data_IF_972419687757
#
_entry.id   IF_972419687757
#
_cell.length_a   1.000
_cell.length_b   1.000
_cell.length_c   1.000
_cell.angle_alpha   90.00
_cell.angle_beta   90.00
_cell.angle_gamma   90.00
#
_symmetry.space_group_name_H-M   'P 1'
#
loop_
_entity.id
_entity.type
_entity.pdbx_description
1 polymer ?
#
# COMPACT_ATOMS: atom_id res chain seq x y z
N UNK A 1 -21.38 7.46 -49.06
CA UNK A 1 -20.56 9.02 -47.88
C UNK A 1 -21.37 9.11 -46.55
N UNK A 2 -21.09 9.89 -45.82
CA UNK A 2 -21.65 10.43 -44.44
C UNK A 2 -23.12 10.63 -44.61
N UNK A 3 -22.74 12.09 -45.24
CA UNK A 3 -24.80 12.40 -45.91
C UNK A 3 -25.21 11.86 -46.85
N UNK A 4 -24.82 10.38 -46.95
CA UNK A 4 -25.78 9.34 -47.45
C UNK A 4 -26.45 8.67 -46.97
N UNK A 5 -25.80 8.87 -45.25
CA UNK A 5 -26.33 7.97 -44.35
C UNK A 5 -27.09 8.35 -43.58
N UNK A 6 -26.76 9.94 -42.83
CA UNK A 6 -27.17 10.76 -41.71
C UNK A 6 -28.09 11.58 -42.36
N UNK A 7 -29.03 12.07 -42.26
CA UNK A 7 -30.35 12.89 -43.14
C UNK A 7 -29.87 14.54 -42.50
N UNK A 8 -28.91 14.56 -41.14
CA UNK A 8 -28.83 16.01 -41.10
C UNK A 8 -27.36 16.18 -41.32
N UNK A 9 -26.55 15.87 -41.87
CA UNK A 9 -24.99 15.97 -42.31
C UNK A 9 -25.05 16.44 -44.25
N UNK A 10 -25.40 17.47 -44.41
CA UNK A 10 -25.70 18.13 -45.99
C UNK A 10 -24.22 17.80 -46.35
N UNK A 11 -24.09 17.86 -48.06
CA UNK A 11 -23.26 17.55 -48.50
C UNK A 11 -22.08 19.04 -48.19
N UNK A 12 -22.72 20.40 -47.96
CA UNK A 12 -22.05 21.43 -47.77
C UNK A 12 -21.34 21.23 -46.55
N UNK A 13 -22.51 21.09 -45.53
CA UNK A 13 -21.40 20.74 -44.08
C UNK A 13 -20.18 19.53 -44.41
N UNK A 14 -20.51 18.67 -45.20
CA UNK A 14 -19.49 17.81 -45.35
C UNK A 14 -18.13 18.24 -45.69
N UNK A 15 -18.63 19.03 -46.98
CA UNK A 15 -17.26 19.92 -47.64
C UNK A 15 -16.43 20.84 -46.98
N UNK A 16 -17.61 21.31 -46.17
CA UNK A 16 -16.72 22.62 -44.67
C UNK A 16 -15.80 21.47 -43.95
N UNK A 17 -16.51 20.82 -43.23
CA UNK A 17 -15.93 19.71 -42.41
C UNK A 17 -14.32 19.15 -43.06
N UNK A 18 -14.73 18.69 -44.41
CA UNK A 18 -13.15 18.18 -45.29
C UNK A 18 -12.40 19.17 -45.04
N UNK A 19 -12.36 20.24 -45.36
CA UNK A 19 -11.79 21.53 -45.85
C UNK A 19 -11.14 22.26 -44.32
N UNK A 20 -11.52 21.90 -43.23
CA UNK A 20 -11.50 21.85 -41.70
C UNK A 20 -10.56 20.67 -41.54
N UNK A 21 -10.53 19.91 -41.97
CA UNK A 21 -9.35 18.76 -41.40
C UNK A 21 -8.70 18.45 -42.16
N UNK A 22 -8.54 19.17 -43.18
CA UNK A 22 -7.38 19.31 -44.80
C UNK A 22 -6.48 20.55 -44.39
N UNK A 23 -6.77 21.35 -43.39
CA UNK A 23 -6.31 22.74 -43.22
C UNK A 23 -4.71 22.51 -42.73
N UNK A 24 -3.65 23.02 -42.80
CA UNK A 24 -2.70 23.77 -42.45
C UNK A 24 -2.71 23.36 -41.30
N UNK A 25 -3.28 24.29 -40.34
CA UNK A 25 -3.21 24.59 -38.86
C UNK A 25 -4.07 22.77 -38.14
N UNK A 26 -5.15 22.35 -39.14
CA UNK A 26 -5.40 20.84 -38.23
C UNK A 26 -4.18 19.79 -38.11
N UNK A 27 -3.23 19.89 -39.76
CA UNK A 27 -2.41 19.15 -39.83
C UNK A 27 -1.19 19.32 -38.51
N UNK A 28 -0.71 20.48 -38.32
CA UNK A 28 -0.09 20.72 -37.30
C UNK A 28 -0.75 20.58 -35.96
N UNK A 29 -1.44 20.82 -35.69
CA UNK A 29 -2.09 20.21 -34.31
C UNK A 29 -2.13 18.54 -34.09
N UNK A 30 -2.56 18.13 -35.54
CA UNK A 30 -2.13 16.57 -35.34
C UNK A 30 -0.66 16.12 -35.27
N UNK A 31 0.27 16.90 -36.08
CA UNK A 31 1.34 15.87 -36.03
C UNK A 31 2.26 16.63 -34.71
N UNK A 32 1.73 17.67 -33.59
CA UNK A 32 1.86 18.44 -32.24
C UNK A 32 1.13 16.69 -31.73
N UNK A 33 0.21 16.43 -31.95
CA UNK A 33 -0.55 15.68 -31.03
C UNK A 33 0.26 13.85 -31.57
N UNK A 34 0.35 13.68 -32.24
CA UNK A 34 1.13 12.61 -32.43
C UNK A 34 2.93 12.84 -32.05
N UNK A 35 3.37 13.53 -31.90
CA UNK A 35 4.85 14.21 -31.54
C UNK A 35 4.68 13.48 -29.72
N UNK A 36 3.55 14.77 -28.92
CA UNK A 36 3.07 14.56 -27.96
C UNK A 36 2.83 12.45 -27.53
N UNK A 37 2.17 11.67 -28.52
CA UNK A 37 2.06 10.70 -28.20
C UNK A 37 3.33 9.79 -28.49
N UNK A 38 4.51 9.51 -28.86
CA UNK A 38 5.41 9.17 -29.30
C UNK A 38 6.10 9.33 -27.91
N UNK A 39 6.08 10.30 -26.80
CA UNK A 39 6.65 10.35 -25.67
C UNK A 39 6.12 8.99 -24.44
N UNK A 40 4.96 8.83 -24.97
CA UNK A 40 3.86 7.94 -23.90
C UNK A 40 4.61 6.76 -24.29
N UNK A 41 5.58 6.30 -23.19
CA UNK A 41 5.92 4.72 -23.09
C UNK A 41 4.91 3.95 -22.98
N UNK A 42 4.11 3.69 -21.97
CA UNK A 42 3.19 3.03 -21.25
C UNK A 42 2.03 3.22 -21.50
N UNK A 43 1.61 3.45 -22.84
CA UNK A 43 0.07 3.56 -23.39
C UNK A 43 -1.18 3.05 -22.19
N UNK A 44 -1.97 3.57 -21.98
CA UNK A 44 -3.29 2.79 -21.71
C UNK A 44 -4.46 2.21 -22.31
N UNK A 45 -5.31 1.56 -22.14
CA UNK A 45 -6.36 0.32 -22.87
C UNK A 45 -7.43 0.71 -22.47
N UNK A 46 -7.94 1.82 -21.58
CA UNK A 46 -9.22 1.97 -21.13
C UNK A 46 -9.99 2.88 -22.49
N UNK A 47 -9.65 3.06 -23.24
CA UNK A 47 -9.86 4.00 -24.34
C UNK A 47 -10.72 5.22 -24.14
N UNK A 48 -12.03 5.81 -23.78
CA UNK A 48 -12.55 7.11 -23.62
C UNK A 48 -13.16 6.94 -21.66
N UNK A 49 -12.56 6.03 -21.52
CA UNK A 49 -13.23 6.01 -19.88
C UNK A 49 -11.71 6.29 -19.14
N UNK A 50 -12.43 6.81 -18.11
CA UNK A 50 -11.50 7.12 -16.70
C UNK A 50 -11.39 6.17 -15.89
N UNK A 51 -9.98 6.41 -14.88
CA UNK A 51 -9.69 5.69 -14.11
C UNK A 51 -11.23 5.18 -13.02
N UNK A 52 -11.91 6.07 -12.80
CA UNK A 52 -13.10 5.86 -11.89
C UNK A 52 -14.26 5.29 -12.31
N UNK A 53 -14.68 5.16 -13.78
CA UNK A 53 -15.71 3.96 -14.32
C UNK A 53 -14.92 3.13 -14.56
N UNK A 54 -13.76 2.42 -14.97
CA UNK A 54 -13.17 1.95 -14.90
C UNK A 54 -12.75 0.65 -13.86
N UNK A 55 -12.78 1.44 -12.98
CA UNK A 55 -12.51 1.02 -11.56
C UNK A 55 -13.70 0.14 -11.18
N UNK A 56 -14.91 0.50 -11.19
CA UNK A 56 -16.50 -0.18 -11.24
C UNK A 56 -16.44 -1.20 -11.99
N UNK A 57 -16.24 -0.89 -13.22
CA UNK A 57 -16.10 -2.62 -14.79
C UNK A 57 -14.86 -3.22 -13.61
N UNK A 58 -14.03 -3.35 -13.19
CA UNK A 58 -12.65 -3.76 -12.75
C UNK A 58 -13.81 -4.75 -11.75
N UNK A 59 -14.32 -4.16 -10.39
CA UNK A 59 -14.65 -4.32 -9.54
C UNK A 59 -15.79 -5.22 -9.80
N UNK A 60 -16.48 -4.91 -10.79
CA UNK A 60 -17.55 -5.83 -11.53
C UNK A 60 -17.16 -7.09 -11.93
N UNK A 61 -16.25 -7.40 -12.38
CA UNK A 61 -15.21 -8.55 -12.99
C UNK A 61 -14.84 -8.89 -12.54
N UNK A 62 -14.84 -8.24 -10.69
CA UNK A 62 -13.65 -9.42 -9.58
C UNK A 62 -12.28 -9.19 -10.14
N UNK A 63 -11.65 -8.34 -10.48
CA UNK A 63 -10.34 -7.85 -10.73
C UNK A 63 -9.83 -7.18 -9.57
N UNK A 64 -10.32 -6.13 -8.73
CA UNK A 64 -10.35 -5.44 -7.81
C UNK A 64 -10.98 -6.17 -6.37
N UNK A 65 -10.36 -6.41 -5.65
CA UNK A 65 -11.38 -7.14 -4.70
C UNK A 65 -12.13 -5.68 -3.72
N UNK A 66 -13.61 -6.35 -3.41
CA UNK A 66 -14.44 -5.39 -2.64
C UNK A 66 -14.11 -5.58 -1.46
N UNK A 67 -14.28 -4.09 -0.88
CA UNK A 67 -13.24 -4.06 0.37
C UNK A 67 -14.18 -4.26 1.49
N UNK A 68 -15.37 -5.08 1.45
CA UNK A 68 -15.92 -5.51 2.24
C UNK A 68 -15.57 -7.39 2.86
N UNK A 69 -14.68 -7.53 2.50
CA UNK A 69 -14.07 -9.28 2.41
C UNK A 69 -12.98 -9.63 2.89
N UNK A 70 -12.25 -8.33 3.78
CA UNK A 70 -10.87 -8.65 4.61
C UNK A 70 -10.88 -8.14 5.86
N UNK A 71 -11.51 -8.34 6.87
CA UNK A 71 -11.41 -8.54 8.43
C UNK A 71 -9.90 -9.07 8.72
N UNK A 72 -9.68 -8.09 9.61
CA UNK A 72 -8.62 -8.06 10.84
C UNK A 72 -7.09 -8.42 10.82
N UNK A 73 -6.20 -7.29 10.87
CA UNK A 73 -4.93 -7.25 11.08
C UNK A 73 -3.96 -6.19 9.96
N UNK A 74 -3.91 -5.36 10.04
CA UNK A 74 -2.55 -4.44 9.86
C UNK A 74 -2.60 -2.74 10.04
N UNK A 75 -2.36 -2.59 11.06
CA UNK A 75 -2.45 -1.26 11.79
C UNK A 75 -1.35 -0.50 10.92
N UNK A 76 -1.63 -0.09 9.66
CA UNK A 76 -1.01 1.21 9.38
C UNK A 76 -1.70 2.25 8.16
N UNK A 77 -2.17 3.48 8.81
CA UNK A 77 -2.29 4.80 7.86
C UNK A 77 -3.70 4.42 8.16
N UNK A 78 -4.79 4.57 8.56
CA UNK A 78 -6.77 4.82 8.44
C UNK A 78 -7.20 5.76 7.61
N UNK A 79 -6.74 6.02 6.44
CA UNK A 79 -6.95 7.02 5.68
C UNK A 79 -7.30 6.60 3.89
N UNK A 80 -6.27 5.72 3.90
CA UNK A 80 -6.14 5.21 2.48
C UNK A 80 -6.79 3.85 1.83
N UNK A 81 -7.48 3.18 3.18
CA UNK A 81 -7.89 1.85 2.86
C UNK A 81 -9.21 1.75 1.43
N UNK A 82 -9.70 2.91 1.23
CA UNK A 82 -11.18 2.80 0.39
C UNK A 82 -10.64 2.77 -0.84
N UNK A 83 -9.69 3.02 -1.56
CA UNK A 83 -9.55 2.88 -2.79
C UNK A 83 -8.67 1.82 -3.19
N UNK A 84 -8.41 1.30 -4.34
CA UNK A 84 -7.95 0.19 -5.10
C UNK A 84 -6.35 0.82 -4.88
N UNK A 85 -5.16 -0.36 -4.95
CA UNK A 85 -4.05 -0.21 -5.05
C UNK A 85 -4.03 0.77 -6.48
N UNK A 86 -3.15 1.64 -6.19
CA UNK A 86 -2.76 2.06 -7.20
C UNK A 86 -1.64 1.63 -8.20
N UNK A 87 -0.92 0.46 -7.23
CA UNK A 87 -0.15 -0.44 -8.63
C UNK A 87 -1.37 -1.13 -9.18
N UNK A 88 -2.70 -1.71 -9.07
CA UNK A 88 -3.47 -2.29 -9.47
C UNK A 88 -4.11 -1.55 -10.60
N UNK A 89 -4.47 -0.27 -10.45
CA UNK A 89 -4.97 0.51 -11.53
C UNK A 89 -4.16 0.82 -12.26
N UNK A 90 -2.66 0.92 -12.20
CA UNK A 90 -1.95 1.20 -13.12
C UNK A 90 -1.72 0.19 -14.35
N UNK A 91 -1.60 -1.15 -13.44
CA UNK A 91 -1.79 -2.39 -13.98
C UNK A 91 -2.67 -2.64 -14.94
N UNK A 92 -4.02 -2.48 -14.45
CA UNK A 92 -5.44 -2.68 -15.09
C UNK A 92 -5.88 -1.69 -16.18
N UNK A 93 -5.03 -1.02 -16.01
CA UNK A 93 -5.19 0.32 -16.90
C UNK A 93 -4.36 -0.12 -18.50
N UNK A 94 -3.47 -0.62 -18.49
CA UNK A 94 -2.14 -1.68 -19.60
C UNK A 94 -2.50 -2.80 -19.74
N UNK A 95 -3.79 -3.36 -19.30
CA UNK A 95 -4.64 -4.94 -19.51
C UNK A 95 -5.18 -4.64 -20.52
N UNK A 96 -5.19 -5.98 -21.17
CA UNK A 96 -6.41 -5.93 -22.46
C UNK A 96 -6.95 -7.51 -21.45
N UNK A 97 -8.40 -7.37 -22.04
CA UNK A 97 -8.88 -9.01 -21.52
C UNK A 97 -8.49 -10.25 -22.85
N UNK A 98 -7.98 -11.12 -21.98
CA UNK A 98 -7.54 -12.46 -22.85
C UNK A 98 -9.13 -13.16 -23.28
N UNK A 99 -8.98 -13.86 -24.23
CA UNK A 99 -10.17 -15.09 -24.56
C UNK A 99 -10.88 -15.29 -23.72
N UNK A 100 -10.46 -15.70 -22.49
CA UNK A 100 -11.27 -16.10 -21.17
C UNK A 100 -11.62 -14.76 -20.46
N UNK A 101 -11.59 -13.93 -20.95
CA UNK A 101 -11.65 -12.62 -19.56
C UNK A 101 -10.74 -11.96 -18.72
N UNK A 102 -9.05 -13.19 -18.95
CA UNK A 102 -8.73 -12.53 -17.78
C UNK A 102 -7.51 -11.46 -18.33
N UNK A 103 -7.29 -10.42 -17.59
CA UNK A 103 -6.23 -9.45 -17.60
C UNK A 103 -5.27 -9.59 -18.33
N UNK A 104 -4.41 -9.65 -19.50
CA UNK A 104 -3.20 -9.70 -19.39
C UNK A 104 -2.44 -8.50 -20.32
N UNK A 105 -1.15 -7.92 -20.06
CA UNK A 105 -0.31 -6.92 -20.59
C UNK A 105 0.12 -7.56 -21.76
N UNK A 106 -0.45 -6.60 -23.24
CA UNK A 106 0.36 -6.89 -24.65
C UNK A 106 1.43 -6.45 -24.83
N UNK A 107 1.71 -5.11 -23.87
CA UNK A 107 3.22 -4.10 -24.14
C UNK A 107 4.32 -4.90 -23.36
N UNK A 108 5.50 -5.56 -24.23
CA UNK A 108 6.71 -5.55 -23.33
C UNK A 108 7.05 -4.83 -22.92
N UNK A 109 7.43 -3.79 -22.66
CA UNK A 109 7.51 -2.37 -21.76
C UNK A 109 6.81 -2.84 -20.45
N UNK A 110 5.52 -2.50 -20.34
CA UNK A 110 4.58 -2.86 -19.75
C UNK A 110 4.31 -4.15 -18.72
N UNK A 111 5.26 -5.14 -18.92
CA UNK A 111 5.30 -6.61 -18.84
C UNK A 111 6.68 -5.85 -17.73
N UNK A 112 7.96 -5.71 -18.02
CA UNK A 112 9.36 -5.41 -17.63
C UNK A 112 8.53 -4.46 -16.26
N UNK A 113 7.70 -3.22 -15.97
CA UNK A 113 7.50 -3.15 -15.16
C UNK A 113 6.64 -3.73 -14.10
N UNK A 114 5.70 -4.76 -14.70
CA UNK A 114 5.50 -5.67 -13.41
C UNK A 114 6.43 -6.78 -13.49
N UNK A 115 7.33 -7.10 -13.68
CA UNK A 115 8.23 -7.52 -13.34
C UNK A 115 9.16 -6.53 -11.86
N UNK A 116 9.75 -5.60 -12.25
CA UNK A 116 9.78 -4.76 -11.47
C UNK A 116 9.03 -4.79 -10.31
N UNK A 117 7.91 -4.54 -10.24
CA UNK A 117 6.78 -4.41 -9.02
C UNK A 117 6.88 -5.79 -8.22
N UNK A 118 6.80 -6.67 -8.89
CA UNK A 118 7.19 -7.91 -8.38
C UNK A 118 8.62 -8.12 -7.19
N UNK A 119 9.22 -7.91 -8.19
CA UNK A 119 10.44 -7.72 -7.63
C UNK A 119 10.47 -6.44 -6.24
N UNK A 120 10.05 -5.69 -6.37
CA UNK A 120 10.07 -4.52 -5.06
C UNK A 120 8.93 -5.22 -4.16
N UNK A 121 7.48 -5.71 -4.37
CA UNK A 121 7.01 -5.80 -3.43
C UNK A 121 7.83 -7.11 -2.63
N UNK A 122 8.41 -7.78 -3.18
CA UNK A 122 9.21 -8.90 -2.60
C UNK A 122 10.15 -8.42 -1.40
N UNK A 123 11.05 -7.06 -2.05
CA UNK A 123 12.00 -6.86 -1.28
C UNK A 123 11.12 -5.97 0.12
N UNK A 124 10.10 -5.36 -0.20
CA UNK A 124 9.55 -4.87 0.63
C UNK A 124 8.59 -5.54 1.71
N UNK A 125 8.63 -6.76 1.23
CA UNK A 125 8.03 -8.10 2.17
C UNK A 125 8.79 -9.19 2.73
N UNK A 126 10.26 -9.19 2.45
CA UNK A 126 11.77 -9.35 2.78
C UNK A 126 12.28 -8.16 4.00
N UNK A 127 11.67 -7.24 3.83
CA UNK A 127 12.19 -5.90 4.83
C UNK A 127 13.33 -4.74 4.18
N UNK A 128 13.46 -5.47 3.28
CA UNK A 128 15.13 -4.59 2.86
C UNK A 128 14.59 -3.30 2.05
N UNK A 129 13.07 -3.04 1.28
CA UNK A 129 12.32 -1.69 1.78
C UNK A 129 11.59 -1.71 2.37
N UNK A 130 11.76 -0.46 2.47
CA UNK A 130 11.16 0.75 3.42
C UNK A 130 10.46 2.05 3.04
N UNK A 131 9.31 1.79 2.55
CA UNK A 131 8.81 3.55 1.72
C UNK A 131 9.21 4.40 2.82
N UNK A 132 10.28 5.37 2.38
CA UNK A 132 11.08 6.92 3.13
C UNK A 132 9.79 7.67 3.17
N UNK A 133 9.02 7.58 2.12
CA UNK A 133 7.39 8.25 2.30
C UNK A 133 5.97 7.79 1.11
N UNK A 134 5.32 8.35 1.39
CA UNK A 134 4.21 8.05 0.94
C UNK A 134 3.70 7.96 -0.93
N UNK A 135 5.10 8.64 -1.25
CA UNK A 135 4.99 9.28 -2.71
C UNK A 135 6.30 8.00 -3.15
N UNK A 136 7.05 7.62 -2.39
CA UNK A 136 8.33 6.51 -2.32
C UNK A 136 7.62 5.42 -2.72
N UNK A 137 6.26 4.68 -3.28
CA UNK A 137 5.77 3.08 -3.21
C UNK A 137 6.45 2.64 -3.97
N UNK A 138 6.09 1.33 -4.47
CA UNK A 138 6.39 0.37 -5.13
C UNK A 138 6.19 0.41 -6.65
N UNK A 139 5.70 1.03 -6.90
CA UNK A 139 4.68 1.38 -8.25
C UNK A 139 5.89 3.30 -8.43
N UNK A 140 6.48 3.87 -7.89
CA UNK A 140 7.18 5.05 -8.37
C UNK A 140 8.23 4.19 -8.51
N UNK A 141 8.63 3.00 -7.67
CA UNK A 141 10.18 2.47 -7.87
C UNK A 141 10.22 1.69 -9.17
N UNK A 142 9.57 1.02 -9.45
CA UNK A 142 9.58 0.30 -10.66
C UNK A 142 9.66 1.25 -12.00
N UNK A 143 8.54 2.38 -11.94
CA UNK A 143 8.89 3.42 -12.97
C UNK A 143 9.80 3.87 -12.91
N UNK A 144 10.83 4.14 -11.81
CA UNK A 144 12.27 4.84 -11.97
C UNK A 144 11.86 6.51 -11.27
N UNK A 145 12.58 7.38 -12.10
CA UNK A 145 12.21 8.59 -12.33
C UNK A 145 10.98 9.69 -12.50
N UNK A 146 9.77 9.06 -11.60
CA UNK A 146 8.41 9.58 -11.84
C UNK A 146 8.46 11.03 -11.83
N UNK A 147 7.78 11.92 -13.06
CA UNK A 147 7.81 13.00 -13.28
C UNK A 147 7.11 13.86 -12.07
N UNK A 148 7.75 14.47 -11.65
CA UNK A 148 7.26 15.12 -9.70
C UNK A 148 5.60 15.64 -10.41
N UNK A 149 4.77 15.33 -9.29
CA UNK A 149 3.84 16.21 -8.68
C UNK A 149 2.36 15.78 -9.05
N UNK A 150 2.03 14.53 -9.81
CA UNK A 150 0.66 14.02 -10.93
C UNK A 150 0.53 12.30 -9.98
N UNK A 151 -0.49 12.10 -9.58
CA UNK A 151 -0.90 10.77 -9.86
C UNK A 151 -0.99 10.26 -11.10
N UNK A 152 -0.35 8.97 -10.97
CA UNK A 152 -0.41 8.88 -12.06
C UNK A 152 -1.53 7.68 -12.59
N UNK A 153 -2.08 7.24 -11.70
CA UNK A 153 -3.36 6.76 -11.49
C UNK A 153 -4.40 7.59 -11.18
N UNK A 154 -5.45 7.54 -11.56
CA UNK A 154 -6.61 8.41 -11.06
C UNK A 154 -6.92 10.02 -11.82
N UNK A 155 -8.09 9.37 -12.01
CA UNK A 155 -8.73 10.94 -13.38
C UNK A 155 -8.47 12.07 -12.51
N UNK A 156 -8.64 13.08 -13.99
CA UNK A 156 -8.26 14.18 -13.50
C UNK A 156 -9.45 14.81 -12.02
N UNK A 157 -9.09 16.10 -11.60
CA UNK A 157 -9.29 15.92 -10.18
C UNK A 157 -9.50 15.52 -9.07
N UNK A 158 -8.26 14.43 -9.27
CA UNK A 158 -8.17 13.70 -7.88
C UNK A 158 -6.55 14.17 -7.61
N UNK A 159 -6.32 14.73 -6.57
CA UNK A 159 -5.70 15.73 -5.94
C UNK A 159 -3.98 14.85 -5.51
N UNK A 160 -3.28 15.38 -5.43
CA UNK A 160 -2.14 14.54 -4.74
C UNK A 160 -2.57 13.84 -3.22
N UNK A 161 -3.00 15.02 -2.19
CA UNK A 161 -3.29 14.86 -1.01
C UNK A 161 -4.39 13.75 -0.71
N UNK A 162 -5.78 13.41 -1.92
CA UNK A 162 -6.32 12.08 -2.06
C UNK A 162 -5.51 10.97 -2.23
N UNK A 163 -4.04 11.00 -2.64
CA UNK A 163 -3.76 9.31 -3.20
C UNK A 163 -2.89 9.24 -1.91
N UNK A 164 -2.32 10.54 -1.33
CA UNK A 164 -0.80 9.93 -0.77
C UNK A 164 -1.45 10.66 0.61
N UNK A 165 -2.30 10.69 1.21
CA UNK A 165 -2.93 11.72 1.96
C UNK A 165 -2.12 12.93 2.12
N UNK A 166 -2.96 13.94 3.17
CA UNK A 166 -2.06 15.29 3.54
C UNK A 166 -0.94 14.39 4.29
N UNK A 167 0.60 14.48 3.83
CA UNK A 167 1.15 14.52 4.05
C UNK A 167 1.22 14.87 5.72
N UNK A 168 1.94 14.22 6.75
CA UNK A 168 1.87 14.77 8.29
C UNK A 168 2.73 15.65 8.06
N UNK A 169 2.32 16.67 8.58
CA UNK A 169 3.50 17.71 8.72
C UNK A 169 4.39 17.68 9.81
N UNK A 170 5.72 17.06 9.67
CA UNK A 170 6.75 16.74 10.71
C UNK A 170 6.68 18.13 11.41
N UNK A 171 5.86 18.31 12.24
CA UNK A 171 6.70 19.40 12.98
C UNK A 171 7.92 18.82 13.59
N UNK A 172 8.61 19.03 12.75
CA UNK A 172 10.01 18.29 13.55
C UNK A 172 10.39 19.41 14.87
N UNK A 173 9.69 19.00 16.19
CA UNK A 173 10.53 19.04 16.90
C UNK A 173 11.82 18.40 16.83
N UNK A 174 13.09 19.03 16.86
CA UNK A 174 14.25 18.68 16.93
C UNK A 174 14.17 18.50 18.64
N UNK A 175 13.95 16.96 19.12
CA UNK A 175 14.64 16.43 20.13
C UNK A 175 16.24 16.93 20.05
N UNK A 176 16.29 17.69 21.08
CA UNK A 176 17.85 17.75 21.28
C UNK A 176 18.44 16.37 21.76
N UNK A 177 19.95 16.64 21.51
CA UNK A 177 20.65 15.51 21.86
C UNK A 177 20.45 14.70 23.48
N UNK A 178 19.90 15.54 24.22
CA UNK A 178 19.90 15.20 25.44
C UNK A 178 18.78 14.62 25.57
N UNK A 179 17.97 15.37 25.39
CA UNK A 179 16.11 14.68 25.44
C UNK A 179 16.47 13.15 24.33
N UNK A 180 16.81 13.28 23.07
CA UNK A 180 17.56 11.53 22.98
C UNK A 180 17.85 10.64 23.65
N UNK A 181 19.13 11.05 24.31
CA UNK A 181 19.72 10.21 25.05
C UNK A 181 18.89 9.85 26.28
N UNK A 182 18.12 10.83 27.09
CA UNK A 182 17.33 10.55 27.96
C UNK A 182 16.37 8.92 27.85
N UNK A 183 15.76 9.39 26.09
CA UNK A 183 14.80 8.51 25.39
C UNK A 183 15.44 7.29 25.50
N UNK A 184 16.84 7.21 24.70
CA UNK A 184 17.48 5.80 24.71
C UNK A 184 17.39 5.22 26.04
N UNK A 185 17.98 6.29 26.97
CA UNK A 185 18.42 5.63 28.61
C UNK A 185 17.03 4.79 29.45
N UNK A 186 15.80 5.53 28.90
CA UNK A 186 14.74 4.81 29.78
C UNK A 186 14.45 3.73 28.81
N UNK A 187 14.32 3.57 27.28
CA UNK A 187 13.99 2.27 26.43
C UNK A 187 15.56 1.15 26.94
N UNK A 188 16.79 1.38 27.14
CA UNK A 188 17.64 0.35 27.53
C UNK A 188 17.40 0.01 29.36
N UNK A 189 16.89 0.66 29.82
CA UNK A 189 16.53 0.57 31.10
C UNK A 189 15.21 -0.55 30.96
N UNK A 190 14.51 0.04 30.50
CA UNK A 190 13.38 -1.06 30.55
C UNK A 190 13.60 -2.79 30.10
N UNK A 191 13.77 -2.29 28.66
CA UNK A 191 14.43 -3.87 28.17
C UNK A 191 15.58 -4.47 29.11
N UNK A 192 16.44 -4.19 30.13
CA UNK A 192 17.21 -4.79 30.76
C UNK A 192 15.98 -5.01 32.10
N UNK A 193 15.67 -3.81 32.60
CA UNK A 193 14.56 -4.73 33.53
C UNK A 193 13.88 -5.88 33.01
N UNK A 194 13.06 -5.67 31.73
CA UNK A 194 12.47 -7.20 31.46
C UNK A 194 12.90 -8.13 31.54
N UNK A 195 14.21 -7.95 30.89
CA UNK A 195 15.04 -9.62 30.42
C UNK A 195 15.32 -9.88 32.15
N UNK A 196 15.91 -9.11 33.08
CA UNK A 196 16.36 -9.19 34.42
C UNK A 196 14.69 -10.39 35.17
N UNK A 197 13.53 -9.49 34.71
CA UNK A 197 12.55 -10.41 35.28
C UNK A 197 12.15 -11.32 34.45
N UNK A 198 12.26 -11.69 32.80
CA UNK A 198 12.38 -13.13 32.84
C UNK A 198 13.03 -13.72 33.09
N UNK A 199 14.69 -13.67 33.28
CA UNK A 199 15.50 -14.25 33.95
C UNK A 199 14.96 -14.95 35.40
N UNK A 200 14.69 -14.41 36.03
CA UNK A 200 14.67 -14.46 37.59
C UNK A 200 12.99 -15.56 37.52
N UNK A 201 12.44 -15.25 36.76
CA UNK A 201 10.76 -15.77 36.53
C UNK A 201 11.41 -17.26 36.18
N UNK A 202 12.34 -17.48 35.48
CA UNK A 202 12.70 -18.91 34.57
C UNK A 202 13.74 -19.43 35.68
N UNK A 203 14.53 -18.77 36.63
CA UNK A 203 15.19 -19.19 37.61
C UNK A 203 14.70 -19.71 38.77
N UNK A 204 13.11 -19.00 39.53
CA UNK A 204 12.43 -19.62 40.08
C UNK A 204 11.46 -20.38 39.94
N UNK A 205 11.47 -20.80 38.33
CA UNK A 205 10.65 -22.07 37.77
C UNK A 205 11.81 -23.08 38.20
N UNK A 206 12.72 -22.85 37.75
CA UNK A 206 13.92 -24.30 37.76
C UNK A 206 14.17 -24.40 39.36
N UNK A 207 14.34 -23.65 40.33
CA UNK A 207 14.52 -23.99 41.71
C UNK A 207 13.30 -24.72 42.21
N UNK A 208 11.89 -24.34 42.06
CA UNK A 208 10.86 -25.06 42.19
C UNK A 208 10.74 -26.30 41.43
N UNK A 209 10.79 -26.66 40.40
CA UNK A 209 11.00 -28.11 39.37
C UNK A 209 12.31 -29.22 40.61
N UNK A 210 13.70 -28.47 40.52
CA UNK A 210 14.51 -28.66 41.41
C UNK A 210 14.41 -29.15 42.73
N UNK A 211 13.32 -28.43 43.64
CA UNK A 211 13.02 -28.31 44.94
C UNK A 211 11.94 -29.90 44.79
N UNK A 212 11.13 -29.72 44.19
CA UNK A 212 9.75 -30.85 44.34
C UNK A 212 10.41 -32.25 43.79
N UNK A 213 11.87 -32.15 42.67
CA UNK A 213 12.07 -33.37 42.37
C UNK A 213 13.14 -33.99 43.51
N UNK A 214 13.82 -33.12 44.40
CA UNK A 214 14.48 -33.50 45.30
C UNK A 214 13.51 -33.90 46.74
N UNK A 215 12.24 -32.82 46.96
CA UNK A 215 11.51 -33.17 47.85
C UNK A 215 10.79 -35.08 47.62
N UNK A 216 10.71 -35.12 46.34
CA UNK A 216 9.61 -36.47 45.91
C UNK A 216 11.27 -37.85 46.17
N UNK A 217 12.37 -37.59 46.02
CA UNK A 217 13.34 -38.57 46.07
C UNK A 217 13.62 -39.22 47.85
N UNK A 218 13.46 -37.69 49.01
CA UNK A 218 13.39 -37.91 50.21
C UNK A 218 12.12 -38.62 50.65
N UNK A 219 10.84 -38.65 50.02
CA UNK A 219 9.39 -39.36 50.30
C UNK A 219 8.74 -38.32 51.27
N UNK A 220 9.25 -36.87 50.88
CA UNK A 220 8.26 -36.13 51.64
C UNK A 220 7.13 -35.38 51.08
N UNK A 221 6.15 -35.88 51.42
CA UNK A 221 4.68 -35.34 50.99
C UNK A 221 4.51 -33.78 51.10
N UNK A 222 4.94 -33.42 49.33
CA UNK A 222 4.42 -32.17 49.03
C UNK A 222 2.71 -31.38 49.79
N UNK A 223 3.02 -30.13 49.94
CA UNK A 223 1.66 -29.67 50.41
C UNK A 223 0.70 -29.24 48.98
N UNK A 224 -0.28 -29.51 49.39
CA UNK A 224 -1.68 -28.86 48.46
C UNK A 224 -1.67 -28.21 47.10
N UNK A 225 -1.17 -27.25 48.14
CA UNK A 225 -1.24 -25.87 47.27
C UNK A 225 0.31 -25.36 46.35
N UNK A 226 1.19 -26.38 46.42
CA UNK A 226 2.07 -26.54 45.58
C UNK A 226 1.97 -27.38 44.07
N UNK A 227 1.04 -27.54 44.36
CA UNK A 227 0.59 -28.64 43.21
C UNK A 227 0.16 -27.80 41.68
N UNK A 228 1.05 -27.41 40.94
CA UNK A 228 0.95 -27.15 39.84
C UNK A 228 0.21 -27.70 38.47
N UNK A 229 -1.08 -27.65 38.60
CA UNK A 229 -2.58 -27.67 38.00
C UNK A 229 -1.69 -27.33 36.60
N UNK A 230 -1.28 -28.56 35.44
CA UNK A 230 -1.34 -27.55 34.65
C UNK A 230 -2.23 -27.38 33.18
N UNK A 231 -3.12 -26.28 33.97
CA UNK A 231 -4.14 -25.36 33.05
C UNK A 231 -4.11 -24.19 33.82
N UNK A 232 -2.80 -23.45 33.71
CA UNK A 232 -3.16 -22.18 33.64
C UNK A 232 -3.26 -21.77 32.25
N UNK A 233 -4.54 -21.08 32.16
CA UNK A 233 -5.07 -20.55 31.44
C UNK A 233 -4.60 -18.96 30.42
N UNK A 234 -3.50 -18.85 29.84
CA UNK A 234 -2.57 -18.08 29.65
C UNK A 234 -3.49 -16.42 29.42
N UNK A 235 -4.04 -15.43 30.58
CA UNK A 235 -4.27 -14.24 31.01
C UNK A 235 -3.60 -13.02 30.64
N UNK A 236 -2.82 -13.13 28.93
CA UNK A 236 -2.59 -11.76 28.60
C UNK A 236 -3.63 -10.69 28.53
N UNK A 237 -3.82 -10.16 29.63
CA UNK A 237 -4.53 -9.18 29.67
C UNK A 237 -3.29 -7.97 30.25
N UNK A 238 -2.53 -7.63 29.47
CA UNK A 238 -1.56 -6.44 29.52
C UNK A 238 -2.47 -4.86 28.77
N UNK A 239 -3.26 -4.43 30.18
CA UNK A 239 -3.74 -3.26 29.88
C UNK A 239 -2.62 -2.26 29.57
N UNK A 240 -2.15 -2.20 28.60
CA UNK A 240 -0.93 -1.53 27.87
C UNK A 240 -1.06 0.42 28.27
N UNK A 241 -0.95 0.52 29.44
CA UNK A 241 -0.46 2.02 30.00
C UNK A 241 -0.46 2.52 28.50
N UNK A 242 -1.07 3.08 28.43
CA UNK A 242 -0.85 4.60 27.09
C UNK A 242 0.24 5.47 27.48
N UNK A 243 1.86 5.17 26.92
CA UNK A 243 2.63 6.50 27.33
C UNK A 243 1.91 7.83 26.50
N UNK A 244 1.04 8.17 26.19
CA UNK A 244 0.65 9.21 25.78
C UNK A 244 -0.44 10.05 27.11
N UNK A 245 -1.19 9.59 27.84
CA UNK A 245 -2.02 9.99 28.36
C UNK A 245 -2.27 10.82 29.38
N UNK A 246 -0.73 11.66 29.81
CA UNK A 246 -0.62 12.27 30.66
C UNK A 246 0.10 13.80 29.41
N UNK A 247 -0.48 13.62 28.11
CA UNK A 247 -0.20 15.26 27.21
C UNK A 247 -1.40 16.12 27.19
N UNK A 248 -1.44 16.53 28.58
CA UNK A 248 -2.41 18.24 28.61
C UNK A 248 -2.09 19.25 27.35
N UNK A 249 -3.04 19.05 26.46
CA UNK A 249 -2.78 20.67 25.47
C UNK A 249 -2.51 21.79 25.95
#
# INVERSE_FOLDING_TARGET
MPYDLYSYITKDIWKEFVKIRTSEEAEEISEKARQSQSFNIYPHHMGQKSYAEMTSEWQRKGYIPSVSSSSEGSSASTISSSFPSRTCLWLLARSVPDEKGNPYLPDQGTQKVKENIDEWKRKQDEGEFVPKSARDDVLSRALGKTKEGRPLTFGGGVGIKAVWGTGERRSFRRYGDAEMEEMEARVTKRVKDETIQEMNSKMDAMVMEKFITFAKELGVQIPSHMRIDANVHSSCHSGGLDPFADITV
#
